data_IF_734366504509
#
_entry.id   IF_734366504509
#
_cell.length_a   1.000
_cell.length_b   1.000
_cell.length_c   1.000
_cell.angle_alpha   90.00
_cell.angle_beta   90.00
_cell.angle_gamma   90.00
#
_symmetry.space_group_name_H-M   'P 1'
#
loop_
_entity.id
_entity.type
_entity.pdbx_description
1 polymer ?
#
# COMPACT_ATOMS: atom_id res chain seq x y z
N UNK A 1 -37.29 5.59 2.15
CA UNK A 1 -36.32 5.47 1.73
C UNK A 1 -35.11 6.15 2.66
N UNK A 2 -34.66 5.36 3.10
CA UNK A 2 -34.06 5.48 4.06
C UNK A 2 -32.54 4.42 4.46
N UNK A 3 -33.02 3.24 4.01
CA UNK A 3 -32.27 2.11 4.00
C UNK A 3 -31.05 1.98 2.67
N UNK A 4 -31.17 2.72 1.60
CA UNK A 4 -30.53 1.88 0.80
C UNK A 4 -29.41 3.13 -0.26
N UNK A 5 -28.85 3.60 0.30
CA UNK A 5 -27.39 4.02 0.53
C UNK A 5 -25.72 3.09 0.81
N UNK A 6 -26.25 2.49 2.03
CA UNK A 6 -25.71 1.48 2.83
C UNK A 6 -25.77 0.43 2.44
N UNK A 7 -26.72 -0.22 2.16
CA UNK A 7 -27.36 -1.37 1.92
C UNK A 7 -26.92 -2.13 0.69
N UNK A 8 -26.33 -1.73 -0.46
CA UNK A 8 -25.62 -1.75 -1.57
C UNK A 8 -24.52 -1.94 -1.95
N UNK A 9 -23.55 -0.97 -1.07
CA UNK A 9 -21.99 -0.88 -0.64
C UNK A 9 -22.16 -2.21 -0.16
N UNK A 10 -22.08 -3.31 -0.72
CA UNK A 10 -22.27 -4.67 0.42
C UNK A 10 -21.32 -4.72 0.94
N UNK A 11 -21.47 -5.31 2.21
CA UNK A 11 -21.04 -5.45 3.31
C UNK A 11 -19.88 -6.57 2.93
N UNK A 12 -19.87 -7.16 1.93
CA UNK A 12 -19.07 -7.97 1.45
C UNK A 12 -17.49 -6.77 0.58
N UNK A 13 -17.76 -5.64 0.08
CA UNK A 13 -16.77 -4.65 0.23
C UNK A 13 -16.12 -4.44 0.96
N UNK A 14 -16.82 -4.01 2.40
CA UNK A 14 -16.21 -3.66 3.47
C UNK A 14 -15.47 -4.56 4.10
N UNK A 15 -16.03 -6.34 3.99
CA UNK A 15 -14.76 -7.08 4.16
C UNK A 15 -14.01 -7.31 3.77
N UNK A 16 -14.41 -7.33 2.19
CA UNK A 16 -12.79 -7.31 1.26
C UNK A 16 -11.47 -6.22 1.83
N UNK A 17 -12.16 -5.48 2.10
CA UNK A 17 -11.11 -4.34 2.57
C UNK A 17 -10.17 -4.48 4.24
N UNK A 18 -11.20 -4.52 4.55
CA UNK A 18 -11.06 -4.98 6.18
C UNK A 18 -10.08 -6.06 6.47
N UNK A 19 -10.56 -7.00 5.98
CA UNK A 19 -9.77 -8.20 6.08
C UNK A 19 -7.90 -7.83 5.98
N UNK A 20 -7.78 -7.30 4.71
CA UNK A 20 -6.34 -7.63 4.55
C UNK A 20 -5.69 -6.28 4.53
N UNK A 21 -6.82 -5.44 5.34
CA UNK A 21 -6.45 -3.93 6.47
C UNK A 21 -5.61 -4.57 7.58
N UNK A 22 -6.68 -5.40 7.94
CA UNK A 22 -6.27 -6.11 9.67
C UNK A 22 -5.34 -6.93 9.46
N UNK A 23 -5.12 -8.06 8.74
CA UNK A 23 -3.68 -8.88 8.79
C UNK A 23 -2.34 -8.04 8.03
N UNK A 24 -2.50 -7.19 6.92
CA UNK A 24 -1.34 -7.12 6.37
C UNK A 24 -1.20 -5.69 6.90
N UNK A 25 -2.16 -5.00 7.29
CA UNK A 25 -2.00 -3.63 7.81
C UNK A 25 -1.37 -3.57 9.25
N UNK A 26 -1.53 -4.38 9.96
CA UNK A 26 -0.90 -4.86 11.61
C UNK A 26 0.64 -5.12 11.12
N UNK A 27 0.86 -5.95 10.32
CA UNK A 27 2.08 -6.22 10.08
C UNK A 27 2.96 -4.87 9.43
N UNK A 28 2.72 -4.19 8.18
CA UNK A 28 3.04 -3.09 7.86
C UNK A 28 3.45 -1.82 9.18
N UNK A 29 2.48 -1.69 9.69
CA UNK A 29 2.06 -0.79 10.87
C UNK A 29 3.51 -1.27 12.01
N UNK A 30 3.41 -2.73 12.51
CA UNK A 30 4.90 -2.82 12.98
C UNK A 30 5.97 -2.63 12.64
N UNK A 31 6.26 -2.67 11.34
CA UNK A 31 7.33 -2.67 10.60
C UNK A 31 7.92 -1.16 10.43
N UNK A 32 7.04 -0.27 9.93
CA UNK A 32 7.04 0.84 10.01
C UNK A 32 6.94 2.20 10.80
N UNK A 33 6.16 1.56 12.04
CA UNK A 33 5.67 2.36 13.17
C UNK A 33 4.25 2.93 13.10
N UNK A 34 3.12 3.58 13.85
CA UNK A 34 1.94 4.17 13.69
C UNK A 34 2.21 5.25 12.72
N UNK A 35 3.37 6.07 12.81
CA UNK A 35 2.83 7.54 12.23
C UNK A 35 3.14 7.08 10.35
N UNK A 36 3.67 6.44 10.55
CA UNK A 36 4.37 6.18 8.44
C UNK A 36 3.38 5.37 8.01
N UNK A 37 2.56 4.40 9.09
CA UNK A 37 1.70 3.49 8.74
C UNK A 37 0.68 4.35 8.55
N UNK A 38 -0.10 5.47 8.82
CA UNK A 38 -1.49 6.38 8.90
C UNK A 38 -0.80 7.07 7.37
N UNK A 39 0.56 7.60 7.60
CA UNK A 39 0.93 8.59 6.42
C UNK A 39 0.69 7.67 4.71
N UNK A 40 0.90 6.42 5.03
CA UNK A 40 1.16 5.04 4.20
C UNK A 40 -0.17 5.20 3.36
N UNK A 41 -1.10 4.56 4.52
CA UNK A 41 -2.75 4.10 4.59
C UNK A 41 -3.25 6.03 3.65
N UNK A 42 -3.44 6.57 4.42
CA UNK A 42 -3.89 7.82 3.92
C UNK A 42 -3.26 8.06 2.39
N UNK A 43 -1.95 8.65 2.24
CA UNK A 43 -1.39 8.91 1.11
C UNK A 43 -1.69 7.61 0.06
N UNK A 44 -1.72 6.40 0.24
CA UNK A 44 -2.32 5.80 -0.79
C UNK A 44 -3.68 5.68 -1.03
N UNK A 45 -4.80 5.87 0.14
CA UNK A 45 -6.03 6.61 -0.42
C UNK A 45 -6.16 7.80 -1.44
N UNK A 46 -5.67 8.88 -0.65
CA UNK A 46 -5.76 10.15 -1.01
C UNK A 46 -4.90 10.45 -3.13
N UNK A 47 -3.97 9.82 -3.23
CA UNK A 47 -3.50 9.64 -4.61
C UNK A 47 -3.99 8.27 -5.24
N UNK A 48 -4.67 7.45 -4.79
CA UNK A 48 -5.61 6.65 -5.78
C UNK A 48 -7.23 7.30 -6.29
N UNK A 49 -7.32 8.21 -5.00
CA UNK A 49 -8.49 8.90 -5.46
C UNK A 49 -8.65 9.93 -6.73
N UNK A 50 -7.26 10.62 -6.05
CA UNK A 50 -6.91 11.60 -7.10
C UNK A 50 -6.81 10.96 -8.89
N UNK A 51 -6.18 9.82 -8.51
CA UNK A 51 -5.81 9.36 -9.86
C UNK A 51 -6.83 8.88 -10.85
N UNK A 52 -8.03 8.32 -9.73
CA UNK A 52 -9.32 7.88 -10.21
C UNK A 52 -10.36 9.06 -10.58
N UNK A 53 -10.19 10.54 -10.03
CA UNK A 53 -10.88 11.49 -9.76
C UNK A 53 -10.44 11.86 -11.46
N UNK A 54 -9.18 12.08 -11.56
CA UNK A 54 -8.97 12.70 -12.90
C UNK A 54 -9.18 11.85 -13.89
N UNK A 55 -8.76 10.55 -13.82
CA UNK A 55 -9.40 9.82 -15.09
C UNK A 55 -10.81 9.37 -15.38
N UNK A 56 -12.11 9.22 -14.71
CA UNK A 56 -13.43 9.47 -14.62
C UNK A 56 -13.95 10.96 -14.88
N UNK A 57 -13.05 12.37 -14.29
CA UNK A 57 -14.05 13.70 -14.88
C UNK A 57 -13.60 13.93 -15.88
N UNK A 58 -12.60 13.28 -16.67
CA UNK A 58 -12.73 13.68 -17.97
C UNK A 58 -13.65 12.05 -19.06
N UNK A 59 -14.45 11.51 -18.50
CA UNK A 59 -15.07 10.68 -18.88
C UNK A 59 -16.69 10.68 -19.03
N UNK A 60 -16.85 12.00 -17.52
CA UNK A 60 -18.07 12.19 -17.04
C UNK A 60 -18.74 10.91 -15.74
N UNK A 61 -17.85 10.11 -15.76
CA UNK A 61 -18.53 9.02 -14.88
C UNK A 61 -17.73 8.80 -13.56
N UNK A 62 -18.33 10.37 -13.28
CA UNK A 62 -18.04 10.36 -11.63
C UNK A 62 -18.84 9.28 -10.45
N UNK A 63 -19.83 9.02 -10.63
CA UNK A 63 -20.56 7.81 -10.01
C UNK A 63 -19.79 6.54 -10.01
N UNK A 64 -18.31 6.05 -10.59
CA UNK A 64 -17.97 4.95 -10.51
C UNK A 64 -16.28 5.14 -9.51
N UNK A 65 -16.12 6.26 -9.01
CA UNK A 65 -15.27 6.69 -8.22
C UNK A 65 -15.34 6.54 -6.80
N UNK A 66 -14.40 5.74 -6.29
CA UNK A 66 -14.65 4.78 -4.97
C UNK A 66 -14.22 6.13 -3.77
N UNK A 67 -14.20 5.67 -2.62
CA UNK A 67 -14.11 6.67 -1.09
C UNK A 67 -12.59 6.14 -0.86
N UNK A 68 -12.08 5.73 -1.94
CA UNK A 68 -10.37 5.97 -1.81
C UNK A 68 -9.84 4.60 -0.92
N UNK A 69 -11.03 3.99 0.01
CA UNK A 69 -10.70 3.01 1.23
C UNK A 69 -9.77 1.36 0.20
N UNK A 70 -10.30 1.12 -0.81
CA UNK A 70 -9.77 0.11 -1.55
C UNK A 70 -8.35 0.14 -2.37
N UNK A 71 -9.01 1.65 -2.52
CA UNK A 71 -7.09 2.12 -3.23
C UNK A 71 -6.37 2.19 -2.12
N UNK A 72 -6.55 2.33 -0.64
CA UNK A 72 -6.09 2.96 0.20
C UNK A 72 -5.32 1.02 0.74
N UNK A 73 -6.37 0.29 0.44
CA UNK A 73 -6.11 -1.37 1.14
C UNK A 73 -5.13 -2.11 0.05
N UNK A 74 -5.28 -1.82 -1.09
CA UNK A 74 -4.63 -2.44 -2.41
C UNK A 74 -2.96 -1.94 -2.05
N UNK A 75 -2.75 -0.35 -1.59
CA UNK A 75 -1.68 0.28 -1.82
C UNK A 75 -0.95 0.43 -0.69
N UNK A 76 -1.69 -0.13 0.78
CA UNK A 76 -1.29 -0.84 1.35
C UNK A 76 -0.16 -2.49 1.55
N UNK A 77 -0.99 -3.24 0.96
CA UNK A 77 -0.86 -4.70 0.30
C UNK A 77 0.07 -4.79 -0.74
N UNK A 78 0.51 -3.68 -1.48
CA UNK A 78 1.62 -3.29 -2.67
C UNK A 78 2.63 -3.02 -1.59
N UNK A 79 2.59 -1.85 -0.84
CA UNK A 79 3.84 -1.73 -0.14
C UNK A 79 4.43 -2.91 0.82
N UNK A 80 3.77 -3.68 1.23
CA UNK A 80 4.16 -5.25 1.83
C UNK A 80 4.66 -6.29 1.19
N UNK A 81 4.20 -6.22 0.02
CA UNK A 81 4.20 -7.34 -0.91
C UNK A 81 5.51 -6.81 -1.43
N UNK A 82 5.91 -5.77 -1.50
CA UNK A 82 7.14 -5.10 -2.71
C UNK A 82 7.99 -4.84 -1.94
N UNK A 83 8.10 -4.84 -0.24
CA UNK A 83 9.03 -4.55 1.06
C UNK A 83 9.97 -5.72 1.09
N UNK A 84 8.67 -7.44 1.09
CA UNK A 84 8.79 -8.60 1.43
C UNK A 84 8.91 -9.59 0.16
N UNK A 85 9.48 -8.47 -1.49
CA UNK A 85 8.93 -9.33 -2.44
C UNK A 85 9.96 -10.46 -2.40
N UNK A 86 10.96 -10.62 -2.17
CA UNK A 86 11.90 -11.97 -2.14
C UNK A 86 12.04 -12.78 -0.94
N UNK A 87 10.91 -12.30 0.09
CA UNK A 87 10.37 -12.93 0.78
C UNK A 87 9.29 -14.31 0.83
N UNK A 88 10.17 -15.62 1.53
CA UNK A 88 8.98 -17.14 0.63
C UNK A 88 8.24 -16.95 2.42
N UNK A 89 7.02 -16.79 2.00
CA UNK A 89 5.70 -17.00 2.88
C UNK A 89 5.73 -18.75 2.71
N UNK A 90 5.04 -19.12 4.13
CA UNK A 90 4.84 -20.37 3.63
C UNK A 90 3.51 -20.74 4.40
N UNK A 91 2.81 -21.14 3.43
CA UNK A 91 1.56 -21.88 4.19
C UNK A 91 1.40 -23.27 4.76
N UNK A 92 1.13 -23.95 5.95
CA UNK A 92 0.97 -25.18 6.04
C UNK A 92 2.37 -26.00 5.78
N UNK A 93 3.81 -25.40 5.69
CA UNK A 93 4.75 -26.21 5.32
C UNK A 93 5.10 -26.19 4.18
N UNK A 94 4.25 -25.99 3.23
CA UNK A 94 4.93 -25.97 1.54
C UNK A 94 4.65 -24.49 1.14
N UNK A 95 5.44 -24.62 0.13
CA UNK A 95 6.67 -24.88 -0.75
C UNK A 95 7.75 -25.04 0.13
N UNK A 96 9.00 -25.60 0.07
CA UNK A 96 9.96 -25.33 0.32
C UNK A 96 10.97 -23.69 0.47
N UNK A 97 10.62 -23.37 -0.83
CA UNK A 97 11.33 -22.18 -0.65
C UNK A 97 10.24 -21.06 -0.17
N UNK A 98 9.35 -21.30 -0.30
CA UNK A 98 8.06 -20.28 0.13
C UNK A 98 7.57 -19.90 -1.10
N UNK A 99 6.64 -19.15 -0.96
CA UNK A 99 5.17 -18.41 -1.85
C UNK A 99 5.88 -16.82 -1.79
N UNK A 100 6.65 -16.28 -2.80
CA UNK A 100 7.41 -15.10 -2.85
C UNK A 100 6.75 -14.04 -2.94
N UNK A 101 6.76 -12.64 -2.01
CA UNK A 101 5.50 -11.65 -1.86
C UNK A 101 5.45 -11.20 -3.39
N UNK A 102 6.49 -11.00 -4.15
CA UNK A 102 6.06 -10.73 -5.71
C UNK A 102 5.13 -11.63 -6.53
N UNK A 103 4.80 -12.84 -5.97
CA UNK A 103 3.74 -13.50 -6.82
C UNK A 103 1.85 -12.89 -6.13
N UNK A 104 1.98 -12.35 -4.62
CA UNK A 104 1.09 -12.03 -4.53
C UNK A 104 0.64 -10.48 -4.81
N UNK A 105 2.06 -9.90 -4.99
CA UNK A 105 1.94 -8.87 -5.34
C UNK A 105 1.06 -8.69 -7.32
N UNK A 106 1.89 -9.86 -7.75
CA UNK A 106 1.53 -10.09 -9.00
C UNK A 106 -0.47 -10.45 -9.13
N UNK A 107 -0.53 -11.10 -8.05
CA UNK A 107 -2.35 -11.97 -7.94
C UNK A 107 -3.09 -10.38 -7.46
N UNK A 108 -2.56 -9.76 -6.80
CA UNK A 108 -3.44 -8.22 -6.82
C UNK A 108 -3.45 -7.52 -7.85
N UNK A 109 -2.47 -7.33 -8.84
CA UNK A 109 -2.33 -6.54 -9.75
C UNK A 109 -3.08 -7.16 -11.55
N UNK A 110 -2.33 -7.97 -11.68
CA UNK A 110 -3.13 -8.72 -12.78
C UNK A 110 -4.40 -8.71 -12.84
N UNK A 111 -5.38 -8.74 -12.03
CA UNK A 111 -6.58 -8.58 -12.34
C UNK A 111 -7.47 -7.15 -12.29
N UNK A 112 -6.82 -6.15 -11.76
CA UNK A 112 -6.88 -4.76 -12.01
C UNK A 112 -7.11 -4.30 -13.60
N UNK A 113 -5.26 -5.28 -13.70
CA UNK A 113 -5.24 -4.77 -15.48
C UNK A 113 -6.03 -5.80 -16.48
N UNK A 114 -6.11 -7.26 -16.13
CA UNK A 114 -7.27 -7.81 -17.02
C UNK A 114 -8.75 -6.84 -17.01
N UNK A 115 -8.98 -5.84 -16.32
CA UNK A 115 -10.21 -5.55 -15.67
C UNK A 115 -9.76 -3.91 -16.11
N UNK A 116 -9.51 -3.46 -16.86
CA UNK A 116 -8.38 -2.06 -16.97
C UNK A 116 -9.97 -1.62 -18.92
N UNK A 117 -10.10 -0.74 -18.32
CA UNK A 117 -11.43 -0.51 -19.78
C UNK A 117 -12.67 -0.94 -19.49
N UNK A 118 -12.75 -2.45 -18.61
CA UNK A 118 -14.22 -2.85 -18.00
C UNK A 118 -15.08 -2.09 -17.39
N UNK A 119 -13.96 -1.34 -16.70
CA UNK A 119 -14.94 -0.82 -15.27
C UNK A 119 -16.32 0.22 -15.02
N UNK A 120 -16.22 0.64 -16.48
CA UNK A 120 -17.56 0.97 -16.83
C UNK A 120 -18.73 -0.30 -16.16
N UNK A 121 -18.69 -1.48 -17.13
CA UNK A 121 -18.97 -2.44 -17.10
C UNK A 121 -19.31 -3.02 -15.46
N UNK A 122 -18.21 -3.34 -14.82
CA UNK A 122 -18.18 -3.70 -13.21
C UNK A 122 -18.66 -2.60 -11.91
N UNK A 123 -18.64 -1.36 -12.22
CA UNK A 123 -18.78 -0.45 -11.30
C UNK A 123 -17.14 -0.30 -10.67
N UNK A 124 -16.32 -0.77 -10.44
CA UNK A 124 -14.90 -1.24 -9.82
C UNK A 124 -14.18 -0.06 -10.40
N UNK A 125 -13.67 0.50 -9.26
CA UNK A 125 -13.12 1.82 -9.31
C UNK A 125 -11.26 1.30 -9.82
N UNK A 126 -11.26 0.96 -10.87
CA UNK A 126 -9.44 0.49 -11.09
C UNK A 126 -8.63 1.54 -11.52
N UNK A 127 -8.98 2.37 -11.33
CA UNK A 127 -7.88 3.50 -11.63
C UNK A 127 -7.41 3.55 -10.44
N UNK A 128 -8.62 3.89 -9.28
CA UNK A 128 -7.41 4.27 -7.79
C UNK A 128 -6.81 3.03 -7.20
N UNK A 129 -6.94 1.81 -8.12
CA UNK A 129 -6.61 0.82 -7.44
C UNK A 129 -5.28 0.91 -7.75
N UNK A 130 -4.89 1.08 -9.22
CA UNK A 130 -3.76 0.85 -9.92
C UNK A 130 -2.80 1.77 -9.15
N UNK A 131 -3.61 2.90 -9.36
CA UNK A 131 -2.63 4.06 -8.94
C UNK A 131 -2.49 4.16 -7.56
N UNK A 132 -3.09 3.85 -6.38
CA UNK A 132 -2.86 3.59 -4.96
C UNK A 132 -1.73 2.51 -4.91
N UNK A 133 -1.81 1.03 -5.85
CA UNK A 133 -0.56 -0.04 -5.77
C UNK A 133 0.35 0.73 -6.08
N UNK A 134 0.93 1.81 -7.00
CA UNK A 134 2.03 2.06 -7.25
C UNK A 134 2.22 3.35 -6.01
N UNK A 135 0.73 4.38 -5.58
CA UNK A 135 1.33 5.10 -4.39
C UNK A 135 2.13 4.14 -3.15
N UNK A 136 1.57 3.38 -3.10
CA UNK A 136 2.33 2.09 -2.18
C UNK A 136 3.80 1.65 -1.86
N UNK A 137 3.93 1.25 -3.19
CA UNK A 137 5.40 0.85 -3.40
C UNK A 137 6.22 1.84 -3.49
N UNK A 138 5.91 2.89 -4.25
CA UNK A 138 7.08 4.21 -3.88
C UNK A 138 7.31 4.72 -2.19
N UNK A 139 5.67 4.57 -1.75
CA UNK A 139 5.67 4.99 -0.47
C UNK A 139 6.30 4.42 0.72
N UNK A 140 6.62 3.08 0.34
CA UNK A 140 7.34 2.53 1.36
C UNK A 140 9.26 2.12 1.25
N UNK A 141 9.31 2.32 0.02
CA UNK A 141 10.31 2.70 -0.63
C UNK A 141 11.48 3.93 -0.42
N UNK A 142 10.18 5.22 -0.62
CA UNK A 142 10.74 6.41 0.18
C UNK A 142 11.13 6.67 1.92
N UNK A 143 10.21 5.33 2.33
CA UNK A 143 10.41 5.54 3.69
C UNK A 143 11.65 4.73 4.58
N UNK A 144 11.94 3.69 3.69
CA UNK A 144 13.30 2.65 3.66
C UNK A 144 14.37 3.92 3.23
N UNK A 145 14.67 4.49 2.45
CA UNK A 145 15.41 5.21 1.71
C UNK A 145 15.34 6.75 3.18
N UNK A 146 14.33 7.02 3.38
CA UNK A 146 14.48 7.82 4.58
C UNK A 146 14.88 7.20 5.73
N UNK A 147 14.78 5.74 6.50
CA UNK A 147 14.99 5.15 7.71
C UNK A 147 17.27 4.93 7.54
N UNK A 148 17.23 4.83 6.49
CA UNK A 148 19.05 4.79 5.51
C UNK A 148 19.69 5.93 6.04
N UNK A 149 18.96 6.82 5.48
CA UNK A 149 19.41 8.24 5.97
C UNK A 149 19.96 8.73 7.16
N UNK A 150 18.99 8.46 7.93
CA UNK A 150 18.92 8.98 9.58
C UNK A 150 20.09 7.80 10.06
N UNK A 151 19.96 6.83 10.00
CA UNK A 151 20.70 5.62 10.37
C UNK A 151 22.34 6.29 9.92
N UNK A 152 22.70 6.49 8.73
CA UNK A 152 24.06 6.76 8.55
C UNK A 152 24.13 8.37 8.64
N UNK A 153 23.22 9.12 9.10
CA UNK A 153 23.79 10.40 9.78
C UNK A 153 23.77 10.49 11.96
N UNK A 154 22.98 9.25 12.14
CA UNK A 154 23.36 9.06 13.31
C UNK A 154 25.21 8.57 14.00
N UNK A 155 25.47 7.73 12.71
CA UNK A 155 26.52 7.00 12.92
C UNK A 155 27.65 7.88 12.65
N UNK A 156 27.75 8.82 11.23
CA UNK A 156 28.38 9.52 11.16
C UNK A 156 28.65 10.88 12.19
N UNK A 157 27.69 11.18 13.37
CA UNK A 157 27.71 12.02 14.81
C UNK A 157 28.68 11.59 15.27
N UNK A 158 27.99 9.79 16.07
CA UNK A 158 28.89 9.59 16.44
C UNK A 158 30.02 9.19 16.19
N UNK A 159 30.92 9.02 15.16
CA UNK A 159 32.09 8.65 14.92
C UNK A 159 32.95 9.86 14.96
N UNK A 160 32.48 11.14 14.33
CA UNK A 160 33.38 12.62 14.69
C UNK A 160 33.04 12.50 16.32
N UNK A 161 32.15 12.30 17.09
CA UNK A 161 32.15 13.15 18.26
C UNK A 161 33.46 11.77 18.72
N UNK A 162 33.70 10.74 18.98
CA UNK A 162 34.75 9.24 19.38
C UNK A 162 36.05 10.40 18.98
N UNK A 163 36.15 10.80 17.52
CA UNK A 163 37.70 11.15 17.22
C UNK A 163 37.59 12.80 17.74
N UNK A 164 36.97 13.90 18.18
CA UNK A 164 37.03 14.61 19.17
C UNK A 164 37.39 14.58 20.59
N UNK A 165 36.95 13.32 20.79
CA UNK A 165 37.35 12.34 22.66
C UNK A 165 38.83 12.10 22.61
N UNK A 166 39.54 12.11 21.58
CA UNK A 166 40.67 11.23 21.77
C UNK A 166 41.47 12.87 22.14
N UNK A 167 41.96 12.98 23.22
CA UNK A 167 43.47 14.09 23.79
C UNK A 167 44.58 13.70 22.87
N UNK A 168 44.96 14.62 21.86
CA UNK A 168 46.64 14.10 21.35
C UNK A 168 47.44 14.46 22.43
N UNK A 169 47.98 13.48 22.46
CA UNK A 169 49.59 13.34 23.15
C UNK A 169 50.70 13.62 22.63
#
# INVERSE_FOLDING_TARGET
MFTSPFSHQKLSHLFINMVPLWLIGSLVHDEVGRANFLALYVGCGAVGFLGSLVTYALRGWLSITSLGASGATLGLCSAYFWEHRDDGFRFFGLPENGVHGIVFLALLFVPQLAAFGKTAKFKVDIASHIVGMFAGILGIEYLNHSKEKRERKVIDMSAGQDQTATPSQ
#
